data_IF_886500142936
#
_entry.id   IF_886500142936
#
_cell.length_a   1.000
_cell.length_b   1.000
_cell.length_c   1.000
_cell.angle_alpha   90.00
_cell.angle_beta   90.00
_cell.angle_gamma   90.00
#
_symmetry.space_group_name_H-M   'P 1'
#
loop_
_entity.id
_entity.type
_entity.pdbx_description
1 polymer ?
#
# COMPACT_ATOMS: atom_id res chain seq x y z
N UNK A 1 -29.12 6.96 -0.22
CA UNK A 1 -27.54 7.07 0.84
C UNK A 1 -27.67 8.07 2.06
N UNK A 2 -27.91 7.75 3.34
CA UNK A 2 -28.35 8.95 3.98
C UNK A 2 -26.77 9.61 4.51
N UNK A 3 -26.86 10.66 4.49
CA UNK A 3 -25.68 11.62 4.58
C UNK A 3 -24.92 11.42 5.82
N UNK A 4 -25.21 10.35 6.74
CA UNK A 4 -24.69 10.13 8.38
C UNK A 4 -23.69 9.01 7.55
N UNK A 5 -23.65 8.23 6.53
CA UNK A 5 -22.54 7.41 6.34
C UNK A 5 -21.72 7.56 5.19
N UNK A 6 -20.72 8.51 5.78
CA UNK A 6 -19.58 9.31 4.77
C UNK A 6 -18.64 8.21 4.81
N UNK A 7 -18.39 7.65 5.53
CA UNK A 7 -17.35 6.62 5.36
C UNK A 7 -17.25 5.75 3.70
N UNK A 8 -15.82 6.55 3.36
CA UNK A 8 -15.53 5.69 1.88
C UNK A 8 -14.33 5.10 1.77
N UNK A 9 -14.21 3.75 1.51
CA UNK A 9 -13.16 3.12 1.25
C UNK A 9 -13.19 2.80 -0.51
N UNK A 10 -11.56 3.07 -1.16
CA UNK A 10 -11.41 2.60 -2.20
C UNK A 10 -10.07 1.33 -1.71
N UNK A 11 -10.12 0.52 -2.74
CA UNK A 11 -9.59 -0.59 -2.95
C UNK A 11 -9.13 -0.73 -4.37
N UNK A 12 -7.73 -1.01 -4.07
CA UNK A 12 -7.01 -1.11 -6.05
C UNK A 12 -6.40 -2.13 -5.53
N UNK A 13 -7.24 -3.42 -6.63
CA UNK A 13 -5.71 -4.52 -7.40
C UNK A 13 -6.22 -4.52 -8.77
N UNK A 14 -5.05 -4.30 -9.13
CA UNK A 14 -4.87 -4.21 -11.01
C UNK A 14 -4.23 -5.11 -11.54
N UNK A 15 -4.57 -5.27 -13.03
CA UNK A 15 -4.30 -6.71 -13.87
C UNK A 15 -3.35 -5.90 -14.81
N UNK A 16 -3.19 -4.45 -14.66
CA UNK A 16 -2.27 -3.34 -16.05
C UNK A 16 -0.61 -3.10 -14.52
N UNK A 17 -0.73 -3.91 -13.48
CA UNK A 17 0.66 -3.65 -12.94
C UNK A 17 0.66 -1.99 -12.54
N UNK A 18 1.63 -1.75 -12.64
CA UNK A 18 2.28 -0.51 -12.05
C UNK A 18 3.64 0.53 -13.13
N UNK A 19 3.12 -0.10 -14.13
CA UNK A 19 3.75 0.44 -15.46
C UNK A 19 3.22 2.33 -15.78
N UNK A 20 4.75 2.87 -16.71
CA UNK A 20 4.27 4.23 -16.83
C UNK A 20 3.59 5.47 -15.55
N UNK A 21 2.69 5.91 -15.35
CA UNK A 21 1.78 6.60 -14.63
C UNK A 21 0.93 5.76 -13.20
N UNK A 22 1.41 4.76 -13.79
CA UNK A 22 0.73 3.29 -12.70
C UNK A 22 1.67 3.45 -10.78
N UNK A 23 1.03 3.48 -10.41
CA UNK A 23 2.18 3.09 -8.96
C UNK A 23 1.90 1.66 -8.82
N UNK A 24 2.96 1.44 -7.75
CA UNK A 24 3.09 0.39 -6.85
C UNK A 24 2.35 0.41 -5.80
N UNK A 25 0.87 -0.04 -6.19
CA UNK A 25 0.02 0.16 -4.71
C UNK A 25 -0.72 -1.28 -4.93
N UNK A 26 -0.35 -2.21 -5.54
CA UNK A 26 -1.31 -3.60 -5.49
C UNK A 26 -1.66 -3.80 -4.02
N UNK A 27 -3.22 -4.24 -4.27
CA UNK A 27 -3.71 -4.35 -2.65
C UNK A 27 -3.82 -3.13 -1.78
N UNK A 28 -4.05 -1.86 -2.20
CA UNK A 28 -3.81 -0.39 -2.03
C UNK A 28 -5.50 -0.53 -1.34
N UNK A 29 -5.52 0.42 -0.52
CA UNK A 29 -6.96 1.05 -0.05
C UNK A 29 -6.39 2.37 0.53
N UNK A 30 -7.36 3.19 0.61
CA UNK A 30 -7.61 4.50 1.16
C UNK A 30 -8.84 4.75 1.85
N UNK A 31 -8.76 5.41 2.99
CA UNK A 31 -10.03 6.02 3.30
C UNK A 31 -10.53 7.35 3.84
N UNK A 32 -11.69 7.94 3.65
CA UNK A 32 -11.83 8.93 3.95
C UNK A 32 -13.49 9.08 4.17
N UNK A 33 -13.42 10.14 5.30
CA UNK A 33 -14.70 9.70 6.05
C UNK A 33 -15.47 11.47 5.80
N UNK A 34 -16.57 11.67 5.42
CA UNK A 34 -17.16 12.94 5.46
C UNK A 34 -16.48 13.89 4.29
N UNK A 35 -15.75 13.35 2.98
CA UNK A 35 -14.99 13.94 2.00
C UNK A 35 -13.88 14.50 2.49
N UNK A 36 -13.26 14.19 3.34
CA UNK A 36 -11.89 14.28 4.25
C UNK A 36 -11.44 12.95 3.98
N UNK A 37 -9.68 12.87 3.49
CA UNK A 37 -9.07 12.04 3.54
C UNK A 37 -8.59 11.50 5.03
N UNK A 38 -8.25 10.09 5.21
CA UNK A 38 -7.77 9.98 7.07
C UNK A 38 -6.41 9.19 6.47
N UNK A 39 -6.82 7.76 5.77
CA UNK A 39 -5.44 6.99 5.12
C UNK A 39 -5.89 7.02 3.82
N UNK A 40 -4.69 8.10 3.28
CA UNK A 40 -5.01 8.17 1.64
C UNK A 40 -2.87 8.10 1.10
N UNK A 41 -2.75 7.69 0.30
CA UNK A 41 -1.25 7.77 -0.25
C UNK A 41 -0.74 9.48 -0.25
N UNK A 42 0.83 9.23 -0.39
CA UNK A 42 1.39 10.80 0.34
C UNK A 42 1.62 11.39 -0.72
N UNK A 43 0.91 11.38 -2.12
CA UNK A 43 0.67 12.13 -3.21
C UNK A 43 1.38 11.46 -4.58
N UNK A 44 1.09 12.26 -5.80
CA UNK A 44 1.43 11.93 -7.02
C UNK A 44 2.63 12.94 -7.40
N UNK A 45 3.35 12.80 -8.12
CA UNK A 45 4.24 13.97 -8.60
C UNK A 45 4.21 13.74 -10.22
N UNK A 46 3.66 14.82 -11.05
CA UNK A 46 3.81 15.01 -12.40
C UNK A 46 4.44 14.69 -13.35
N UNK A 47 6.03 15.06 -13.02
CA UNK A 47 7.21 14.37 -13.88
C UNK A 47 7.52 13.49 -13.36
N UNK A 48 7.87 12.65 -14.14
CA UNK A 48 8.41 10.93 -14.12
C UNK A 48 9.88 11.49 -14.35
N UNK A 49 10.54 11.99 -14.25
CA UNK A 49 12.31 12.27 -14.57
C UNK A 49 12.71 12.53 -13.19
N UNK A 50 11.82 12.52 -11.65
CA UNK A 50 12.25 13.25 -10.95
C UNK A 50 12.35 11.96 -9.70
N UNK A 51 13.73 11.96 -9.37
CA UNK A 51 14.03 11.16 -8.36
C UNK A 51 12.84 10.76 -7.37
N UNK A 52 12.13 12.07 -7.24
CA UNK A 52 10.88 11.80 -5.82
C UNK A 52 9.73 10.99 -6.56
N UNK A 53 9.41 11.05 -7.70
CA UNK A 53 8.85 10.46 -8.28
C UNK A 53 8.99 9.11 -8.01
N UNK A 54 10.05 8.06 -8.39
CA UNK A 54 10.67 7.10 -8.11
C UNK A 54 10.64 6.54 -6.59
N UNK A 55 11.68 7.55 -5.77
CA UNK A 55 11.43 6.50 -4.85
C UNK A 55 10.36 7.18 -3.52
N UNK A 56 9.68 8.03 -3.28
CA UNK A 56 8.65 8.30 -3.17
C UNK A 56 7.28 7.86 -3.16
N UNK A 57 6.79 8.66 -4.12
CA UNK A 57 4.87 8.79 -5.15
C UNK A 57 5.00 7.20 -5.39
N UNK A 58 5.78 7.22 -6.35
CA UNK A 58 5.52 5.30 -6.88
C UNK A 58 6.08 4.44 -6.01
N UNK A 59 6.99 4.44 -5.14
CA UNK A 59 6.82 3.32 -4.45
C UNK A 59 5.55 2.67 -3.42
N UNK A 60 5.71 1.42 -3.27
CA UNK A 60 4.77 1.25 -2.21
C UNK A 60 4.87 1.83 -0.64
N UNK A 61 6.12 2.05 -0.35
CA UNK A 61 5.93 2.72 0.86
C UNK A 61 4.89 4.01 1.23
N UNK A 62 4.71 4.62 -0.32
CA UNK A 62 3.84 5.76 0.14
C UNK A 62 2.21 5.37 -0.13
N UNK A 63 1.83 3.91 -0.27
CA UNK A 63 1.10 3.64 -0.56
C UNK A 63 -0.15 2.45 0.90
N UNK A 64 -1.07 2.36 1.16
CA UNK A 64 -1.47 1.54 2.28
C UNK A 64 -1.29 0.00 1.15
N UNK A 65 -0.54 -0.29 1.94
CA UNK A 65 -0.13 -1.43 0.98
C UNK A 65 0.98 -2.27 1.89
N UNK A 66 1.51 -3.37 1.21
CA UNK A 66 2.69 -3.72 2.16
C UNK A 66 4.22 -3.80 1.67
N UNK A 67 5.42 -3.37 1.92
CA UNK A 67 6.66 -3.41 1.57
C UNK A 67 6.79 -4.84 2.08
N UNK A 68 8.51 -5.52 1.23
CA UNK A 68 8.96 -6.96 1.75
C UNK A 68 10.83 -6.53 1.75
N UNK A 69 10.78 -6.47 2.88
CA UNK A 69 12.35 -6.63 3.05
C UNK A 69 12.91 -4.81 2.59
N UNK A 70 11.88 -3.93 3.03
CA UNK A 70 11.59 -2.26 2.53
C UNK A 70 11.56 -2.43 0.62
N UNK A 71 11.55 -3.55 -0.16
CA UNK A 71 11.48 -3.57 -1.43
C UNK A 71 9.77 -2.47 -1.92
N UNK A 72 10.00 -2.17 -3.05
CA UNK A 72 8.67 -1.55 -3.97
C UNK A 72 8.04 -2.99 -4.36
N UNK A 73 6.91 -2.78 -5.03
CA UNK A 73 6.23 -3.54 -5.75
C UNK A 73 7.10 -3.32 -7.05
N UNK A 74 6.43 -3.90 -8.26
CA UNK A 74 7.34 -3.86 -9.66
C UNK A 74 6.65 -2.88 -10.12
N UNK A 75 8.02 -1.62 -10.66
CA UNK A 75 7.21 -0.49 -11.32
C UNK A 75 6.71 -1.22 -13.19
N UNK A 76 6.53 -2.26 -13.16
CA UNK A 76 5.84 -2.56 -14.75
C UNK A 76 4.75 -3.01 -14.77
N UNK A 77 4.78 -3.66 -15.82
CA UNK A 77 2.88 -4.43 -16.28
C UNK A 77 3.21 -5.86 -15.86
N UNK A 78 4.65 -6.09 -14.92
CA UNK A 78 4.43 -7.84 -14.88
C UNK A 78 4.38 -7.77 -13.19
N UNK A 79 4.32 -6.51 -12.38
CA UNK A 79 3.76 -6.34 -11.44
C UNK A 79 2.40 -5.95 -10.72
N UNK A 80 1.12 -6.86 -10.99
CA UNK A 80 -0.30 -6.81 -11.23
C UNK A 80 -1.45 -7.61 -10.22
N UNK A 81 -2.23 -6.92 -10.13
CA UNK A 81 -3.00 -8.05 -9.16
C UNK A 81 -4.55 -7.98 -9.65
N UNK A 82 -5.18 -8.37 -8.99
CA UNK A 82 -6.49 -8.19 -9.57
C UNK A 82 -7.90 -8.30 -8.22
N UNK A 83 -8.76 -7.52 -8.87
CA UNK A 83 -9.89 -7.98 -7.69
C UNK A 83 -9.79 -9.53 -8.24
N UNK A 84 -10.15 -10.82 -6.99
CA UNK A 84 -10.60 -11.93 -7.26
C UNK A 84 -11.75 -12.63 -6.63
N UNK A 85 -12.51 -11.59 -5.76
CA UNK A 85 -13.91 -11.85 -5.60
C UNK A 85 -14.27 -10.16 -4.44
N UNK A 86 -15.89 -9.92 -4.87
CA UNK A 86 -16.36 -8.89 -4.60
C UNK A 86 -17.72 -8.86 -4.12
N UNK A 87 -18.16 -8.71 -3.08
CA UNK A 87 -19.52 -8.93 -2.45
C UNK A 87 -19.90 -7.93 -1.81
N UNK A 88 -21.18 -6.86 -2.46
CA UNK A 88 -22.08 -5.43 -1.78
C UNK A 88 -22.81 -6.20 -0.92
N UNK A 89 -23.19 -5.86 0.12
CA UNK A 89 -25.06 -6.09 0.36
C UNK A 89 -25.18 -4.62 1.72
N UNK A 90 -26.38 -4.78 2.04
CA UNK A 90 -26.37 -3.59 3.11
C UNK A 90 -25.63 -3.42 4.41
N UNK A 91 -25.39 -4.40 4.92
CA UNK A 91 -24.31 -4.05 6.57
C UNK A 91 -22.75 -4.69 6.13
N UNK A 92 -22.72 -5.55 4.74
CA UNK A 92 -21.04 -5.86 4.75
C UNK A 92 -20.75 -6.21 3.37
N UNK A 93 -19.81 -4.90 2.86
CA UNK A 93 -19.02 -5.16 2.07
C UNK A 93 -17.44 -6.05 1.54
N UNK A 94 -17.42 -6.99 0.83
CA UNK A 94 -16.51 -7.87 1.03
C UNK A 94 -15.38 -7.47 0.03
N UNK A 95 -14.26 -6.97 -0.31
CA UNK A 95 -13.49 -7.41 -1.09
C UNK A 95 -12.20 -7.93 -1.11
N UNK A 96 -11.76 -8.59 -2.20
CA UNK A 96 -10.68 -9.57 -1.96
C UNK A 96 -9.32 -9.58 -3.10
N UNK A 97 -8.70 -8.83 -3.07
CA UNK A 97 -7.20 -8.59 -4.16
C UNK A 97 -6.49 -9.75 -3.53
N UNK A 98 -5.96 -10.25 -4.84
CA UNK A 98 -4.82 -10.96 -5.19
C UNK A 98 -3.46 -10.46 -5.68
N UNK A 99 -2.56 -9.80 -4.75
CA UNK A 99 -1.64 -8.98 -5.61
C UNK A 99 0.02 -9.93 -5.53
N UNK A 100 -0.32 -11.21 -5.70
CA UNK A 100 0.81 -12.02 -5.48
C UNK A 100 2.60 -12.23 -6.37
N UNK A 101 1.53 -11.79 -7.74
CA UNK A 101 2.74 -11.35 -9.07
C UNK A 101 3.31 -9.82 -8.49
N UNK A 102 2.75 -9.08 -7.55
CA UNK A 102 3.69 -7.76 -7.40
C UNK A 102 4.82 -7.78 -7.12
N UNK A 103 5.34 -8.49 -6.71
CA UNK A 103 6.70 -8.62 -6.37
C UNK A 103 7.84 -9.16 -7.05
N UNK A 104 7.59 -9.43 -8.78
CA UNK A 104 8.27 -9.92 -9.65
C UNK A 104 9.29 -8.84 -9.84
N UNK A 105 10.74 -9.65 -10.08
CA UNK A 105 12.04 -8.69 -10.62
C UNK A 105 11.28 -7.47 -11.65
N UNK A 106 12.04 -6.34 -10.87
CA UNK A 106 12.12 -5.24 -12.02
C UNK A 106 12.55 -5.38 -13.55
N UNK A 107 11.53 -5.29 -14.51
CA UNK A 107 12.03 -5.39 -15.70
C UNK A 107 12.58 -3.79 -16.32
N UNK A 108 13.81 -3.48 -16.14
CA UNK A 108 14.40 -2.45 -16.86
C UNK A 108 14.61 -2.01 -18.16
N UNK A 109 14.06 -3.18 -18.66
CA UNK A 109 13.73 -2.89 -20.08
C UNK A 109 12.53 -2.14 -20.33
N UNK A 110 11.28 -2.36 -19.58
CA UNK A 110 10.29 -1.46 -19.47
C UNK A 110 10.23 -0.10 -19.50
N UNK A 111 11.76 0.58 -18.68
CA UNK A 111 11.38 1.50 -18.33
C UNK A 111 12.49 2.62 -19.61
N UNK A 112 12.31 3.56 -20.34
CA UNK A 112 12.83 4.35 -21.10
C UNK A 112 14.04 5.70 -20.26
N UNK A 113 14.10 5.19 -18.70
CA UNK A 113 14.49 5.78 -17.85
C UNK A 113 15.88 4.89 -17.09
N UNK A 114 16.81 4.96 -17.59
CA UNK A 114 17.78 4.07 -17.46
C UNK A 114 18.64 5.54 -16.29
N UNK A 115 18.98 6.46 -17.19
CA UNK A 115 19.72 7.13 -15.92
C UNK A 115 18.64 7.88 -14.78
N UNK A 116 17.34 7.88 -15.02
CA UNK A 116 16.68 8.40 -14.08
C UNK A 116 16.74 7.56 -12.88
N UNK A 117 16.88 6.26 -12.60
CA UNK A 117 16.63 4.65 -12.16
C UNK A 117 18.24 4.65 -11.62
N UNK A 118 19.01 4.75 -12.87
CA UNK A 118 20.41 4.72 -11.96
C UNK A 118 20.83 5.69 -11.05
N UNK A 119 20.43 7.14 -11.10
CA UNK A 119 20.46 8.01 -10.32
C UNK A 119 19.72 8.31 -9.13
N UNK A 120 18.59 7.46 -9.10
CA UNK A 120 17.48 7.46 -7.87
C UNK A 120 18.34 5.78 -7.22
N UNK A 121 19.07 4.98 -7.99
CA UNK A 121 19.62 3.87 -7.23
C UNK A 121 20.76 4.25 -6.51
N UNK A 122 21.85 5.46 -6.93
CA UNK A 122 22.78 5.71 -6.61
C UNK A 122 22.45 6.54 -5.31
N UNK A 123 21.14 7.63 -5.40
CA UNK A 123 20.98 8.13 -4.17
C UNK A 123 20.22 7.10 -2.89
N UNK A 124 19.70 6.08 -3.74
CA UNK A 124 18.93 5.50 -2.18
C UNK A 124 20.28 4.17 -1.81
N UNK A 125 21.32 3.97 -2.55
CA UNK A 125 22.78 3.27 -1.75
C UNK A 125 23.46 4.55 -0.76
N UNK A 126 23.22 5.33 -0.87
CA UNK A 126 23.84 6.61 -0.03
C UNK A 126 22.87 7.35 1.07
N UNK A 127 21.67 6.38 1.13
CA UNK A 127 20.38 7.19 2.23
C UNK A 127 19.71 5.84 2.63
N UNK A 128 19.96 4.75 2.55
CA UNK A 128 19.74 3.68 2.93
C UNK A 128 18.54 2.82 2.82
N UNK A 129 18.10 3.48 1.40
CA UNK A 129 16.81 3.19 0.74
C UNK A 129 17.20 1.55 -0.23
N UNK A 130 16.19 1.35 -0.48
CA UNK A 130 16.70 -0.10 -1.59
C UNK A 130 14.85 0.03 -2.13
N UNK A 131 16.06 0.71 -3.69
CA UNK A 131 14.96 0.96 -4.47
C UNK A 131 14.87 -0.18 -5.84
N UNK A 132 14.78 -1.37 -5.36
CA UNK A 132 14.94 -2.96 -5.86
C UNK A 132 16.42 -2.76 -6.77
N UNK A 133 16.89 -3.95 -6.45
CA UNK A 133 18.64 -4.82 -7.06
C UNK A 133 18.01 -5.51 -7.38
N UNK A 134 17.31 -6.41 -8.30
CA UNK A 134 16.22 -7.52 -9.37
C UNK A 134 16.30 -8.80 -8.20
N UNK A 135 16.66 -8.82 -6.94
CA UNK A 135 16.37 -9.36 -6.02
C UNK A 135 14.81 -9.20 -5.36
N UNK A 136 14.26 -10.84 -6.30
CA UNK A 136 12.98 -11.04 -6.07
C UNK A 136 13.00 -11.45 -4.59
N UNK A 137 11.87 -11.01 -3.72
CA UNK A 137 11.68 -11.37 -2.41
C UNK A 137 10.85 -12.26 -2.51
N UNK A 138 10.86 -13.73 -3.49
CA UNK A 138 9.74 -14.34 -3.82
C UNK A 138 8.65 -14.49 -3.21
N UNK A 139 8.08 -13.80 -3.45
CA UNK A 139 6.57 -13.74 -2.94
C UNK A 139 5.99 -14.29 -2.69
N UNK A 140 5.16 -15.94 -2.71
CA UNK A 140 4.20 -16.55 -2.91
C UNK A 140 2.64 -15.82 -3.11
N UNK A 141 2.48 -15.53 -2.29
CA UNK A 141 1.23 -15.13 -1.63
C UNK A 141 0.89 -13.92 -1.36
N UNK A 142 0.59 -12.75 -1.35
CA UNK A 142 -0.12 -11.58 -1.21
C UNK A 142 -1.62 -10.99 -1.69
N UNK A 143 -2.79 -12.19 -0.57
CA UNK A 143 -4.15 -11.53 -0.64
C UNK A 143 -4.54 -11.04 0.55
N UNK A 144 -5.12 -9.78 0.35
CA UNK A 144 -5.65 -9.18 1.10
C UNK A 144 -7.56 -8.87 0.61
N UNK A 145 -7.95 -9.26 2.13
CA UNK A 145 -9.39 -9.11 2.58
C UNK A 145 -9.82 -7.82 2.87
N UNK A 146 -10.75 -6.69 1.79
CA UNK A 146 -11.16 -6.06 2.76
C UNK A 146 -12.29 -6.24 3.12
N UNK A 147 -12.70 -6.31 4.20
CA UNK A 147 -14.29 -6.20 4.83
C UNK A 147 -15.21 -4.77 5.84
N UNK A 148 -15.65 -4.58 4.94
CA UNK A 148 -16.37 -3.39 5.43
C UNK A 148 -17.84 -3.36 6.37
N UNK A 149 -17.47 -3.33 6.95
CA UNK A 149 -19.16 -3.45 7.92
C UNK A 149 -19.34 -2.15 8.44
N UNK A 150 -20.63 -2.15 7.85
CA UNK A 150 -21.47 -0.72 8.02
C UNK A 150 -21.86 -0.11 9.54
N UNK A 151 -21.77 0.54 10.12
CA UNK A 151 -21.37 1.86 9.49
C UNK A 151 -19.84 2.37 9.93
N UNK A 152 -19.31 1.98 9.78
CA UNK A 152 -17.70 2.73 10.50
C UNK A 152 -16.55 1.80 10.70
N UNK A 153 -16.80 0.04 10.55
CA UNK A 153 -15.67 -0.61 10.83
C UNK A 153 -15.26 -0.91 9.57
N UNK A 154 -13.49 -1.18 9.82
CA UNK A 154 -13.13 -1.78 8.32
C UNK A 154 -12.18 -3.08 8.95
N UNK A 155 -12.59 -4.02 8.01
CA UNK A 155 -11.03 -5.02 8.76
C UNK A 155 -10.30 -5.40 7.16
N UNK A 156 -8.86 -5.09 8.04
CA UNK A 156 -8.17 -5.84 6.72
C UNK A 156 -7.50 -7.05 7.62
N UNK A 157 -7.41 -8.19 6.59
CA UNK A 157 -6.66 -9.48 6.91
C UNK A 157 -5.59 -10.01 5.70
N UNK A 158 -4.87 -9.99 5.93
CA UNK A 158 -3.77 -10.63 4.67
C UNK A 158 -3.13 -11.68 5.10
N UNK A 159 -3.04 -12.33 3.67
CA UNK A 159 -2.19 -13.92 4.15
C UNK A 159 -1.06 -13.85 2.80
N UNK A 160 0.31 -13.70 3.55
CA UNK A 160 1.36 -13.26 3.34
C UNK A 160 2.35 -14.60 3.27
N UNK A 161 2.76 -15.09 2.28
CA UNK A 161 3.63 -16.10 2.07
C UNK A 161 4.89 -15.65 1.31
N UNK A 162 5.95 -16.24 1.71
CA UNK A 162 7.19 -16.25 0.86
C UNK A 162 8.30 -17.86 0.88
N UNK A 163 8.70 -17.55 -0.34
CA UNK A 163 9.30 -18.45 -0.14
C UNK A 163 10.83 -18.81 0.76
N UNK A 164 11.24 -17.73 1.30
CA UNK A 164 12.11 -17.50 2.18
C UNK A 164 11.61 -16.36 3.46
N UNK A 165 12.60 -16.48 4.51
CA UNK A 165 12.55 -15.76 5.16
C UNK A 165 12.31 -14.19 4.85
N UNK A 166 11.25 -13.10 5.34
CA UNK A 166 11.04 -12.09 5.06
C UNK A 166 10.62 -10.98 5.90
N UNK A 167 10.88 -9.91 5.65
CA UNK A 167 10.03 -8.90 6.77
C UNK A 167 8.97 -8.02 5.82
N UNK A 168 8.02 -8.24 6.37
CA UNK A 168 6.76 -7.84 6.15
C UNK A 168 6.77 -6.44 6.77
N UNK A 169 6.40 -5.68 5.82
CA UNK A 169 6.44 -3.98 6.82
C UNK A 169 4.77 -3.63 6.12
N UNK A 170 4.07 -3.32 6.66
CA UNK A 170 2.35 -2.66 6.79
C UNK A 170 2.65 -1.44 6.83
N UNK A 171 2.45 -0.62 5.54
CA UNK A 171 2.11 0.67 5.19
C UNK A 171 0.98 1.47 5.57
N UNK A 172 1.04 2.27 6.24
CA UNK A 172 -0.22 2.88 6.91
C UNK A 172 -0.06 4.45 6.57
N UNK A 173 -0.21 5.31 5.75
CA UNK A 173 -0.16 6.69 5.32
C UNK A 173 -1.73 7.54 5.93
N UNK A 174 -1.25 8.72 6.39
CA UNK A 174 -2.23 9.65 6.86
C UNK A 174 -1.34 10.79 6.43
N UNK A 175 -2.43 11.89 5.61
CA UNK A 175 -2.43 13.50 5.67
C UNK A 175 -2.10 14.26 6.62
N UNK A 176 -2.26 13.85 7.94
CA UNK A 176 -2.10 14.55 9.20
C UNK A 176 -1.21 14.07 10.31
N UNK A 177 0.23 14.16 10.44
CA UNK A 177 1.11 13.36 11.45
C UNK A 177 0.79 14.23 12.84
N UNK A 178 0.37 15.48 12.62
CA UNK A 178 -0.43 16.04 14.34
C UNK A 178 -1.58 15.18 15.01
N UNK A 179 -1.79 14.34 14.43
CA UNK A 179 -3.03 13.62 15.24
C UNK A 179 -2.80 12.58 15.12
N UNK A 180 -2.02 11.61 14.69
CA UNK A 180 -1.21 10.28 14.82
C UNK A 180 -0.52 9.70 16.39
N UNK A 181 -0.97 8.70 16.72
CA UNK A 181 -0.33 8.60 18.02
C UNK A 181 -0.81 6.76 18.02
N UNK A 182 0.53 6.67 18.11
CA UNK A 182 0.99 4.84 18.44
C UNK A 182 0.64 4.70 20.04
N UNK A 183 -0.29 3.86 20.06
CA UNK A 183 -1.20 3.52 21.56
C UNK A 183 0.01 3.03 22.28
N UNK A 184 -0.41 2.77 23.80
CA UNK A 184 1.16 2.11 24.64
C UNK A 184 1.07 0.46 24.46
N UNK A 185 0.66 -0.15 23.86
CA UNK A 185 0.89 -1.43 23.63
C UNK A 185 1.75 -1.76 22.20
N UNK A 186 2.10 -0.31 21.91
CA UNK A 186 2.69 -0.39 20.39
C UNK A 186 1.57 -0.75 19.04
N UNK A 187 0.34 -1.56 19.48
CA UNK A 187 -0.08 -2.46 18.24
C UNK A 187 -1.41 -1.80 17.83
N UNK A 188 -1.66 -0.77 18.16
CA UNK A 188 -2.69 0.55 18.43
C UNK A 188 -2.12 1.72 17.65
N UNK A 189 -2.77 2.27 17.15
CA UNK A 189 -2.87 3.78 16.23
C UNK A 189 -4.34 4.32 16.14
N UNK A 190 -3.73 5.82 17.29
CA UNK A 190 -4.70 6.55 17.46
C UNK A 190 -4.95 7.63 15.95
N UNK A 191 -6.04 7.93 15.57
CA UNK A 191 -5.62 9.32 14.75
C UNK A 191 -7.06 10.25 15.74
N UNK A 192 -6.81 11.52 15.70
CA UNK A 192 -7.34 12.49 15.78
C UNK A 192 -7.78 13.29 14.76
N UNK A 193 -8.71 13.56 13.75
CA UNK A 193 -8.52 14.56 12.99
C UNK A 193 -9.86 15.56 13.50
N UNK A 194 -10.04 16.51 12.28
CA UNK A 194 -11.08 17.35 12.85
C UNK A 194 -12.24 16.86 12.35
N UNK A 195 -12.38 15.59 12.09
CA UNK A 195 -13.86 14.95 11.86
C UNK A 195 -14.27 13.70 12.29
N UNK A 196 -13.38 13.08 12.85
CA UNK A 196 -13.63 11.77 13.79
C UNK A 196 -12.35 11.10 14.29
N UNK A 197 -12.49 10.66 15.11
CA UNK A 197 -11.74 9.81 15.93
C UNK A 197 -11.32 8.18 14.96
N UNK A 198 -9.97 7.97 15.01
CA UNK A 198 -10.18 6.61 14.31
C UNK A 198 -9.09 5.65 15.36
N UNK A 199 -9.81 4.57 15.32
CA UNK A 199 -8.70 3.91 16.26
C UNK A 199 -8.32 2.70 15.35
N UNK A 200 -6.74 2.21 14.82
CA UNK A 200 -6.78 1.39 14.14
C UNK A 200 -5.57 0.34 15.39
N UNK A 201 -6.40 -1.12 15.35
CA UNK A 201 -5.34 -2.18 15.95
C UNK A 201 -4.76 -2.80 14.49
N UNK A 202 -3.44 -3.54 15.14
CA UNK A 202 -2.87 -4.26 14.58
C UNK A 202 -2.58 -5.50 15.17
N UNK A 203 -2.97 -7.20 14.20
CA UNK A 203 -2.73 -8.17 15.37
C UNK A 203 -1.67 -8.91 14.31
N UNK A 204 -0.91 -9.50 14.94
CA UNK A 204 0.21 -10.81 13.86
C UNK A 204 -0.01 -12.01 14.29
N UNK A 205 0.58 -13.20 13.36
CA UNK A 205 0.50 -14.20 13.95
C UNK A 205 2.00 -14.37 14.35
N UNK A 206 2.75 -13.53 14.47
CA UNK A 206 4.36 -13.43 14.84
C UNK A 206 4.51 -12.10 15.72
N UNK A 207 5.30 -11.82 16.50
CA UNK A 207 5.79 -10.61 17.00
C UNK A 207 5.82 -9.38 16.21
N UNK A 208 5.02 -8.96 16.44
CA UNK A 208 5.19 -7.41 16.00
C UNK A 208 6.24 -5.83 16.40
N UNK A 209 7.16 -5.84 15.87
CA UNK A 209 8.30 -5.11 15.62
C UNK A 209 7.98 -4.06 15.38
#
# INVERSE_FOLDING_TARGET
LNASDNLFVSFRSSPFGSGSHGMAEQNSFNVSYKGKPIFYPTGYKVTTQDKHYLLAHKHSRARNTITVDAKTQAYSHSGYGWIARYLDGNDITYALGDASNAYVPFDQSALNWTTVLKNAQAYTSENGFILDDNDNPQVRKFRRHLVMLRPNIIVLYDELEAEKEVTWTFQLNGLERAGMKIGDAGNSLIADTDNCDVLARIFGSSELT
#
